data_IF_059966251852
#
_entry.id   IF_059966251852
#
_cell.length_a   1.000
_cell.length_b   1.000
_cell.length_c   1.000
_cell.angle_alpha   90.00
_cell.angle_beta   90.00
_cell.angle_gamma   90.00
#
_symmetry.space_group_name_H-M   'P 1'
#
loop_
_entity.id
_entity.type
_entity.pdbx_description
1 polymer ?
#
# COMPACT_ATOMS: atom_id res chain seq x y z
N UNK A 1 0.93 -11.54 8.71
CA UNK A 1 -0.83 -11.45 8.69
C UNK A 1 -0.95 -13.25 8.44
N UNK A 2 -1.28 -13.48 9.26
CA UNK A 2 -1.99 -14.71 9.78
C UNK A 2 -1.80 -16.58 8.27
N UNK A 3 -1.70 -16.00 7.12
CA UNK A 3 -1.31 -16.75 6.11
C UNK A 3 -0.27 -16.64 5.46
N UNK A 4 0.39 -17.26 5.31
CA UNK A 4 1.87 -17.30 4.20
C UNK A 4 1.71 -16.70 2.71
N UNK A 5 0.60 -17.70 2.22
CA UNK A 5 0.45 -16.93 0.92
C UNK A 5 0.06 -15.36 0.34
N UNK A 6 -0.33 -15.01 1.53
CA UNK A 6 -1.41 -13.91 1.63
C UNK A 6 -0.62 -12.72 2.36
N UNK A 7 -0.30 -11.37 1.61
CA UNK A 7 0.26 -10.47 2.20
C UNK A 7 -0.68 -9.29 1.98
N UNK A 8 -1.27 -8.14 2.67
CA UNK A 8 -1.41 -6.91 2.46
C UNK A 8 -1.02 -6.30 1.77
N UNK A 9 -0.64 -5.42 0.64
CA UNK A 9 -0.24 -3.98 -0.09
C UNK A 9 -1.39 -2.67 -0.20
N UNK A 10 -0.64 -1.96 -0.34
CA UNK A 10 -1.43 -0.30 -1.01
C UNK A 10 -1.16 -0.15 -2.04
N UNK A 11 -1.89 0.02 -3.16
CA UNK A 11 -1.90 0.35 -4.38
C UNK A 11 -1.76 2.07 -4.09
N UNK A 12 -0.77 2.49 -4.93
CA UNK A 12 0.16 4.08 -4.53
C UNK A 12 0.48 4.41 -6.53
N UNK A 13 0.15 3.47 -6.79
CA UNK A 13 -0.03 4.10 -8.31
C UNK A 13 -1.37 4.34 -8.91
N UNK A 14 -1.45 5.05 -10.04
CA UNK A 14 -2.94 5.35 -10.49
C UNK A 14 -3.19 4.71 -11.93
N UNK A 15 -4.13 5.40 -12.91
CA UNK A 15 -4.42 5.08 -14.57
C UNK A 15 -3.20 5.92 -14.97
N UNK A 16 -2.37 7.08 -14.66
CA UNK A 16 -1.25 7.47 -15.63
C UNK A 16 -0.23 6.63 -15.71
N UNK A 17 0.10 5.38 -14.87
CA UNK A 17 0.77 3.97 -14.98
C UNK A 17 0.55 3.49 -16.41
N UNK A 18 1.09 3.36 -17.60
CA UNK A 18 1.26 3.02 -18.84
C UNK A 18 0.53 1.26 -19.23
N UNK A 19 0.11 0.83 -18.13
CA UNK A 19 -0.44 -0.72 -18.03
C UNK A 19 -1.32 -0.68 -17.06
N UNK A 20 -1.96 0.37 -16.68
CA UNK A 20 -3.04 0.49 -15.64
C UNK A 20 -4.09 -0.23 -15.54
N UNK A 21 -4.64 -0.75 -16.71
CA UNK A 21 -5.77 -2.10 -17.27
C UNK A 21 -4.78 -3.46 -16.65
N UNK A 22 -3.51 -3.62 -16.59
CA UNK A 22 -3.30 -4.78 -15.95
C UNK A 22 -2.35 -5.35 -14.71
N UNK A 23 -2.00 -4.16 -14.03
CA UNK A 23 -0.78 -3.89 -13.69
C UNK A 23 -0.94 -2.93 -12.46
N UNK A 24 -0.13 -2.69 -11.24
CA UNK A 24 -0.02 -1.23 -10.91
C UNK A 24 0.93 -1.45 -9.48
N UNK A 25 1.43 -0.53 -9.11
CA UNK A 25 2.42 -0.66 -8.11
C UNK A 25 1.77 -0.72 -6.56
N UNK A 26 2.20 -1.34 -5.90
CA UNK A 26 1.72 -1.01 -4.68
C UNK A 26 3.13 -0.98 -3.53
N UNK A 27 2.23 -0.37 -2.67
CA UNK A 27 3.81 -0.63 -1.05
C UNK A 27 3.31 -1.86 -0.30
N UNK A 28 4.19 -2.40 -0.04
CA UNK A 28 3.77 -3.66 1.42
C UNK A 28 3.74 -3.03 2.67
N UNK A 29 2.65 -3.91 2.90
CA UNK A 29 2.41 -3.33 4.72
C UNK A 29 2.37 -4.30 5.31
N UNK A 30 2.89 -4.28 6.67
CA UNK A 30 3.37 -4.77 7.54
C UNK A 30 2.95 -4.76 9.02
N UNK A 31 2.98 -5.76 10.38
CA UNK A 31 3.04 -5.54 11.59
C UNK A 31 4.07 -5.49 12.03
N UNK A 32 5.26 -5.06 11.58
CA UNK A 32 6.49 -4.51 12.60
C UNK A 32 6.72 -3.38 12.25
N UNK A 33 6.67 -2.62 13.32
CA UNK A 33 7.35 -1.10 13.73
C UNK A 33 8.32 -0.75 13.09
N UNK A 34 9.04 0.17 12.20
CA UNK A 34 9.81 0.83 12.01
C UNK A 34 9.84 2.16 11.82
N UNK A 35 10.51 3.17 12.67
CA UNK A 35 10.52 4.38 12.39
C UNK A 35 9.77 5.48 11.06
N UNK A 36 10.17 4.93 10.29
CA UNK A 36 9.99 5.30 8.59
C UNK A 36 8.67 4.83 8.29
N UNK A 37 8.42 3.94 8.66
CA UNK A 37 7.01 3.20 8.36
C UNK A 37 5.71 4.11 8.49
N UNK A 38 5.09 4.10 7.84
CA UNK A 38 3.56 5.21 7.70
C UNK A 38 2.73 3.97 8.81
N UNK A 39 2.08 4.58 9.79
CA UNK A 39 1.48 3.72 10.88
C UNK A 39 -0.17 3.83 10.03
N UNK A 40 -0.80 3.08 10.19
CA UNK A 40 -2.61 2.98 9.38
C UNK A 40 -3.58 2.95 10.80
N UNK A 41 -4.05 3.83 10.93
CA UNK A 41 -5.21 4.15 12.09
C UNK A 41 -6.42 3.50 11.75
N UNK A 42 -7.56 3.62 12.24
CA UNK A 42 -8.50 3.75 11.99
C UNK A 42 -8.85 4.79 10.61
N UNK A 43 -8.52 5.70 11.20
CA UNK A 43 -9.09 7.00 10.30
C UNK A 43 -8.19 7.03 9.04
N UNK A 44 -7.35 6.09 8.76
CA UNK A 44 -6.82 6.50 7.35
C UNK A 44 -7.56 5.36 6.45
N UNK A 45 -8.28 4.54 7.08
CA UNK A 45 -9.53 3.77 6.32
C UNK A 45 -10.52 4.63 5.32
N UNK A 46 -11.08 4.58 4.27
CA UNK A 46 -12.73 4.75 3.89
C UNK A 46 -13.39 3.99 4.25
N UNK A 47 -12.70 2.77 4.11
CA UNK A 47 -13.75 1.54 4.41
C UNK A 47 -12.91 0.26 4.56
N UNK A 48 -13.54 -0.63 4.78
CA UNK A 48 -12.87 -1.64 5.44
C UNK A 48 -12.05 -1.15 6.73
N UNK A 49 -10.58 -2.26 6.34
CA UNK A 49 -9.60 -2.01 7.60
C UNK A 49 -9.33 -3.39 7.64
N UNK A 50 -7.65 -3.37 8.49
CA UNK A 50 -6.84 -4.69 9.01
C UNK A 50 -7.24 -5.28 10.56
N UNK A 51 -6.87 -6.77 10.75
CA UNK A 51 -7.20 -7.12 11.66
C UNK A 51 -6.21 -6.72 12.94
N UNK A 52 -4.92 -6.08 12.95
CA UNK A 52 -3.92 -5.49 13.83
C UNK A 52 -3.50 -4.38 12.91
N UNK A 53 -2.50 -3.78 14.13
CA UNK A 53 -2.12 -2.68 14.24
C UNK A 53 -0.85 -2.79 12.97
N UNK A 54 -1.06 -1.88 11.71
CA UNK A 54 -0.07 -2.00 10.86
C UNK A 54 0.39 -1.16 9.84
N UNK A 55 1.72 -1.15 9.14
CA UNK A 55 2.57 0.22 8.83
C UNK A 55 2.47 -0.05 7.49
N UNK A 56 2.44 0.48 6.71
CA UNK A 56 3.33 0.43 5.42
C UNK A 56 4.45 1.18 4.99
N UNK A 57 5.63 0.31 4.79
CA UNK A 57 6.58 0.41 4.17
C UNK A 57 7.06 0.98 2.70
N UNK A 58 7.03 2.63 2.89
CA UNK A 58 7.06 3.09 1.27
C UNK A 58 8.34 2.93 0.47
N UNK A 59 9.01 2.71 1.06
CA UNK A 59 10.50 1.82 0.58
C UNK A 59 9.83 0.45 -0.77
N UNK A 60 9.75 -0.06 0.18
CA UNK A 60 8.97 -1.81 -0.48
C UNK A 60 7.83 -1.37 -1.66
N UNK A 61 8.46 -0.99 -3.16
CA UNK A 61 7.51 -0.67 -4.33
C UNK A 61 8.00 -1.83 -4.89
N UNK A 62 6.48 -2.75 -5.55
CA UNK A 62 6.48 -3.81 -6.33
C UNK A 62 5.49 -3.51 -7.37
N UNK A 63 5.56 -4.14 -8.60
CA UNK A 63 4.59 -4.43 -9.37
C UNK A 63 3.63 -5.47 -8.96
N UNK A 64 2.49 -5.14 -9.14
CA UNK A 64 1.71 -6.43 -8.69
C UNK A 64 0.29 -6.66 -10.25
N UNK A 65 0.29 -8.12 -11.00
CA UNK A 65 -0.77 -8.08 -11.63
C UNK A 65 -2.33 -8.01 -11.04
N UNK A 66 -3.34 -7.28 -11.86
CA UNK A 66 -4.56 -7.49 -11.02
C UNK A 66 -5.01 -8.92 -10.93
N UNK A 67 -4.74 -9.80 -12.40
CA UNK A 67 -4.63 -11.29 -11.97
C UNK A 67 -4.37 -12.23 -10.91
N UNK A 68 -3.31 -11.23 -9.79
CA UNK A 68 -3.30 -11.71 -8.67
C UNK A 68 -3.22 -11.80 -7.57
N UNK A 69 -3.85 -10.66 -7.61
CA UNK A 69 -4.91 -10.26 -6.35
C UNK A 69 -6.19 -10.83 -6.06
N UNK A 70 -6.03 -11.00 -4.57
CA UNK A 70 -6.90 -12.06 -4.06
C UNK A 70 -8.58 -11.59 -3.93
N UNK A 71 -8.25 -10.66 -3.17
CA UNK A 71 -9.24 -9.36 -3.08
C UNK A 71 -8.57 -7.97 -1.70
N UNK A 72 -9.59 -7.05 -1.76
CA UNK A 72 -9.49 -5.91 -1.14
C UNK A 72 -9.78 -6.20 -0.15
N UNK A 73 -8.87 -5.72 1.57
CA UNK A 73 -9.59 -5.62 2.66
C UNK A 73 -10.00 -4.49 3.50
N UNK A 74 -10.18 -3.67 1.99
CA UNK A 74 -10.65 -2.34 2.36
C UNK A 74 -10.28 -1.09 1.17
N UNK A 75 -10.48 0.10 1.68
CA UNK A 75 -9.53 1.15 0.61
C UNK A 75 -9.40 2.54 1.91
N UNK A 76 -8.20 3.17 1.53
CA UNK A 76 -7.46 4.00 2.30
C UNK A 76 -7.83 5.47 1.65
N UNK A 77 -8.25 6.18 2.57
CA UNK A 77 -8.32 7.40 2.31
C UNK A 77 -7.39 8.42 1.39
N UNK A 78 -7.78 9.13 0.33
CA UNK A 78 -6.92 9.73 -0.60
C UNK A 78 -6.07 10.24 -0.15
N UNK A 79 -6.18 10.66 0.86
CA UNK A 79 -4.96 11.64 1.39
C UNK A 79 -4.28 10.84 1.96
N UNK A 80 -4.40 9.70 2.85
CA UNK A 80 -3.57 9.04 3.25
C UNK A 80 -2.38 8.34 1.92
N UNK A 81 -3.42 7.57 0.91
CA UNK A 81 -2.76 7.33 0.06
C UNK A 81 -1.95 8.15 -1.21
N UNK A 82 -2.46 9.61 -0.68
CA UNK A 82 -1.12 10.31 -1.21
C UNK A 82 0.10 10.91 -0.67
N UNK A 83 -0.01 10.33 1.06
CA UNK A 83 1.08 10.43 1.90
C UNK A 83 2.28 9.58 1.20
N UNK A 84 1.25 7.76 1.42
CA UNK A 84 2.51 7.10 1.10
C UNK A 84 3.03 7.39 -0.50
N UNK A 85 2.43 7.51 -1.46
CA UNK A 85 2.99 7.65 -2.74
C UNK A 85 4.19 8.62 -2.52
N UNK A 86 3.93 10.05 -1.91
CA UNK A 86 4.74 10.64 -1.86
C UNK A 86 5.85 10.49 -1.26
N UNK A 87 6.08 9.77 0.07
CA UNK A 87 7.19 9.05 0.56
C UNK A 87 7.61 8.26 -0.23
N UNK A 88 7.24 7.05 -0.86
CA UNK A 88 7.50 6.11 -1.81
C UNK A 88 8.54 6.94 -3.40
N UNK A 89 8.00 8.03 -3.63
CA UNK A 89 8.47 9.29 -4.37
C UNK A 89 10.24 9.72 -4.08
N UNK A 90 10.17 9.99 -2.48
CA UNK A 90 11.52 10.28 -2.09
C UNK A 90 12.64 9.50 -2.16
N UNK A 91 11.72 8.26 -1.63
CA UNK A 91 12.91 7.08 -1.46
C UNK A 91 13.49 6.31 -3.23
N UNK A 92 12.82 7.01 -4.19
CA UNK A 92 13.15 7.13 -5.81
C UNK A 92 14.01 8.07 -5.68
N UNK A 93 14.13 9.33 -4.93
CA UNK A 93 15.01 10.44 -5.35
C UNK A 93 14.19 11.21 -6.17
N UNK A 94 13.24 10.86 -6.17
CA UNK A 94 12.12 12.32 -6.33
C UNK A 94 11.65 13.35 -5.27
N UNK A 95 12.30 14.58 -5.54
CA UNK A 95 12.18 15.25 -4.36
C UNK A 95 11.09 16.77 -4.75
#
# INVERSE_FOLDING_TARGET
FGDADYRPYVCVSDDTHPFSDEEALYAAVTTTQRDAAVLLTDDDFASGGLPRDSYVNPWTVVSIRHADIDHAEGSLADETIERIASEAAGYLGVR
#
